data_IF_740482194723
#
_entry.id   IF_740482194723
#
_cell.length_a   1.000
_cell.length_b   1.000
_cell.length_c   1.000
_cell.angle_alpha   90.00
_cell.angle_beta   90.00
_cell.angle_gamma   90.00
#
_symmetry.space_group_name_H-M   'P 1'
#
loop_
_entity.id
_entity.type
_entity.pdbx_description
1 polymer ?
#
# COMPACT_ATOMS: atom_id res chain seq x y z
N UNK A 1 -12.02 16.85 14.11
CA UNK A 1 -13.00 17.27 12.55
C UNK A 1 -13.19 16.85 11.61
N UNK A 2 -14.03 15.95 11.11
CA UNK A 2 -14.07 15.32 10.46
C UNK A 2 -14.56 16.36 9.06
N UNK A 3 -13.74 16.68 8.17
CA UNK A 3 -14.21 17.32 7.22
C UNK A 3 -15.41 16.74 5.86
N UNK A 4 -16.15 17.26 6.32
CA UNK A 4 -17.54 16.78 5.77
C UNK A 4 -17.33 17.76 4.19
N UNK A 5 -16.88 16.96 3.32
CA UNK A 5 -16.69 17.13 1.74
C UNK A 5 -18.36 17.35 1.45
N UNK A 6 -19.10 18.93 1.02
CA UNK A 6 -20.18 18.68 0.62
C UNK A 6 -20.26 18.41 -1.13
N UNK A 7 -21.11 17.11 -1.61
CA UNK A 7 -20.99 17.23 -3.18
C UNK A 7 -21.77 18.44 -3.27
N UNK A 8 -21.53 19.32 -4.08
CA UNK A 8 -22.39 20.32 -4.99
C UNK A 8 -22.68 19.08 -6.18
N UNK A 9 -23.64 19.02 -7.01
CA UNK A 9 -24.31 18.44 -7.81
C UNK A 9 -24.44 19.28 -9.03
N UNK A 10 -24.24 20.65 -8.35
CA UNK A 10 -24.80 22.16 -9.35
C UNK A 10 -23.95 22.55 -10.12
N UNK A 11 -22.48 22.03 -9.42
CA UNK A 11 -21.56 22.57 -10.35
C UNK A 11 -21.27 22.43 -12.21
N UNK A 12 -21.83 23.22 -12.23
CA UNK A 12 -21.08 23.23 -14.39
C UNK A 12 -19.97 23.91 -14.48
N UNK A 13 -18.77 22.56 -14.89
CA UNK A 13 -17.67 22.87 -15.37
C UNK A 13 -16.86 23.64 -16.76
N UNK A 14 -16.74 24.86 -16.81
CA UNK A 14 -17.30 25.60 -17.75
C UNK A 14 -15.38 24.73 -18.60
N UNK A 15 -15.18 23.91 -19.85
CA UNK A 15 -14.06 24.15 -20.17
C UNK A 15 -13.33 24.91 -20.62
N UNK A 16 -12.11 25.32 -19.88
CA UNK A 16 -10.91 26.57 -20.56
C UNK A 16 -9.52 26.47 -20.17
N UNK A 17 -9.35 25.88 -21.88
CA UNK A 17 -7.88 25.91 -22.59
C UNK A 17 -6.83 26.68 -21.89
N UNK A 18 -7.35 28.02 -21.98
CA UNK A 18 -6.12 28.58 -21.35
C UNK A 18 -5.60 28.65 -20.37
N UNK A 19 -6.69 28.09 -19.00
CA UNK A 19 -6.56 28.25 -17.63
C UNK A 19 -5.72 26.39 -17.40
N UNK A 20 -5.96 25.70 -18.25
CA UNK A 20 -5.67 24.28 -18.40
C UNK A 20 -3.64 24.48 -18.69
N UNK A 21 -3.85 24.99 -19.73
CA UNK A 21 -2.44 25.59 -19.75
C UNK A 21 -1.79 26.17 -19.29
N UNK A 22 -2.48 27.44 -18.70
CA UNK A 22 -1.37 27.62 -17.59
C UNK A 22 -0.93 26.87 -16.34
N UNK A 23 -2.08 26.51 -16.02
CA UNK A 23 -2.15 25.24 -14.74
C UNK A 23 -0.84 24.55 -14.76
N UNK A 24 -0.78 23.82 -16.63
CA UNK A 24 0.55 22.41 -17.15
C UNK A 24 1.72 23.61 -16.99
N UNK A 25 1.55 24.79 -17.16
CA UNK A 25 3.25 25.30 -17.14
C UNK A 25 3.91 25.62 -15.49
N UNK A 26 3.16 25.56 -14.82
CA UNK A 26 3.18 26.16 -13.31
C UNK A 26 3.63 24.35 -12.63
N UNK A 27 3.24 23.38 -13.36
CA UNK A 27 3.27 21.95 -12.79
C UNK A 27 5.27 21.90 -12.53
N UNK A 28 5.26 21.94 -10.85
CA UNK A 28 6.59 21.19 -10.94
C UNK A 28 7.52 20.07 -11.39
N UNK A 29 8.47 20.41 -12.33
CA UNK A 29 9.33 19.33 -12.44
C UNK A 29 9.64 18.07 -10.96
N UNK A 30 9.04 17.09 -11.14
CA UNK A 30 9.32 16.12 -9.94
C UNK A 30 10.80 15.72 -10.55
N UNK A 31 11.39 15.17 -8.95
CA UNK A 31 12.98 14.32 -9.16
C UNK A 31 11.73 13.33 -8.84
N UNK A 32 11.85 12.32 -9.80
CA UNK A 32 11.80 10.98 -9.56
C UNK A 32 12.79 9.68 -8.90
N UNK A 33 12.49 9.51 -8.04
CA UNK A 33 14.02 8.48 -7.41
C UNK A 33 12.72 6.96 -7.24
N UNK A 34 13.84 5.80 -7.73
CA UNK A 34 13.11 4.41 -7.58
C UNK A 34 14.06 4.15 -6.08
N UNK A 35 13.37 3.37 -5.37
CA UNK A 35 13.61 2.72 -3.90
C UNK A 35 13.31 1.27 -4.17
N UNK A 36 13.78 0.31 -4.03
CA UNK A 36 13.86 -1.16 -3.42
C UNK A 36 13.27 -1.48 -2.20
N UNK A 37 12.59 -2.32 -1.85
CA UNK A 37 12.53 -3.00 -0.61
C UNK A 37 13.86 -3.25 0.24
N UNK A 38 13.94 -3.77 1.38
CA UNK A 38 14.82 -3.53 2.05
C UNK A 38 14.91 -5.51 2.42
N UNK A 39 14.20 -5.64 2.75
CA UNK A 39 13.97 -7.25 3.36
C UNK A 39 12.71 -7.79 3.20
N UNK A 40 12.57 -8.68 3.62
CA UNK A 40 11.62 -9.73 3.82
C UNK A 40 11.60 -10.18 5.49
N UNK A 41 10.25 -9.53 5.79
CA UNK A 41 10.48 -9.83 7.19
C UNK A 41 9.06 -10.48 8.21
N UNK A 42 8.99 -10.71 9.08
CA UNK A 42 7.86 -11.46 10.22
C UNK A 42 7.35 -10.13 10.53
N UNK A 43 6.24 -10.18 11.39
CA UNK A 43 6.01 -9.33 12.93
C UNK A 43 6.48 -10.37 14.29
N UNK A 44 7.00 -9.26 14.87
CA UNK A 44 6.71 -9.76 16.34
C UNK A 44 6.13 -9.25 17.70
N UNK A 45 6.15 -10.03 18.95
CA UNK A 45 5.75 -9.02 20.12
C UNK A 45 6.89 -8.72 20.59
N UNK A 46 7.20 -7.36 21.15
CA UNK A 46 8.33 -6.73 21.62
C UNK A 46 7.60 -5.54 22.12
N UNK A 47 7.56 -5.76 23.60
CA UNK A 47 7.15 -4.50 24.42
C UNK A 47 8.28 -3.17 24.09
N UNK A 48 9.26 -3.24 23.53
CA UNK A 48 9.84 -2.44 23.38
C UNK A 48 9.32 -1.09 22.22
N UNK A 49 8.71 -1.87 21.34
CA UNK A 49 8.43 -1.21 20.11
C UNK A 49 6.88 -0.36 20.71
N UNK A 50 6.73 0.45 19.78
CA UNK A 50 5.62 1.15 19.64
C UNK A 50 4.09 0.36 19.40
N UNK A 51 3.28 0.57 20.43
CA UNK A 51 1.88 -0.33 20.96
C UNK A 51 2.32 -2.06 20.25
N UNK A 52 3.82 -2.30 21.24
CA UNK A 52 4.29 -4.05 21.42
C UNK A 52 4.68 -4.72 20.24
N UNK A 53 4.51 -4.05 18.84
CA UNK A 53 4.77 -5.01 17.56
C UNK A 53 6.05 -3.96 16.92
N UNK A 54 7.13 -5.28 16.78
CA UNK A 54 7.92 -4.57 16.10
C UNK A 54 8.09 -5.85 15.03
N UNK A 55 9.05 -5.99 13.86
CA UNK A 55 10.03 -6.70 12.83
C UNK A 55 10.98 -7.42 12.49
N UNK A 56 10.89 -8.52 12.30
CA UNK A 56 12.09 -9.08 12.46
C UNK A 56 12.37 -9.79 10.77
N UNK A 57 13.79 -8.91 10.28
CA UNK A 57 14.06 -9.82 9.35
C UNK A 57 14.31 -11.20 8.76
N UNK A 58 13.57 -12.12 8.44
CA UNK A 58 13.48 -13.18 7.88
C UNK A 58 13.80 -14.10 6.86
N UNK A 59 14.48 -13.06 5.87
CA UNK A 59 14.78 -13.13 4.39
C UNK A 59 15.71 -11.96 3.56
N UNK A 60 16.40 -11.65 3.02
CA UNK A 60 16.88 -10.78 2.39
C UNK A 60 15.89 -10.63 1.17
N UNK A 61 16.04 -9.21 0.47
CA UNK A 61 14.88 -9.12 -0.56
C UNK A 61 14.79 -9.62 -2.00
N UNK A 62 16.41 -10.01 -2.42
CA UNK A 62 16.63 -10.57 -3.59
C UNK A 62 15.81 -12.34 -3.77
N UNK A 63 15.51 -12.62 -2.56
CA UNK A 63 14.44 -14.11 -2.06
C UNK A 63 13.07 -13.87 -3.14
N UNK A 64 12.65 -12.79 -2.79
CA UNK A 64 11.23 -12.40 -3.83
C UNK A 64 11.25 -12.47 -4.79
N UNK A 65 11.95 -12.78 -5.62
CA UNK A 65 12.19 -13.49 -6.66
C UNK A 65 11.58 -14.61 -7.13
N UNK A 66 12.21 -15.50 -6.30
CA UNK A 66 11.78 -16.41 -6.23
C UNK A 66 10.97 -17.39 -5.35
N UNK A 67 9.73 -16.21 -4.40
CA UNK A 67 8.69 -17.12 -3.43
C UNK A 67 7.52 -17.23 -4.07
N UNK A 68 7.39 -18.50 -4.05
CA UNK A 68 5.95 -19.05 -4.15
C UNK A 68 5.29 -19.12 -2.92
N UNK A 69 3.88 -17.75 -3.22
CA UNK A 69 2.85 -17.80 -2.25
C UNK A 69 1.74 -19.10 -2.85
N UNK A 70 1.13 -19.71 -1.29
CA UNK A 70 -0.06 -20.70 -1.76
C UNK A 70 -1.38 -19.76 -1.46
N UNK A 71 -2.24 -20.38 -1.28
CA UNK A 71 -3.86 -19.84 -0.92
C UNK A 71 -3.14 -19.60 1.06
N UNK A 72 -3.98 -18.29 1.19
CA UNK A 72 -3.27 -18.08 2.87
C UNK A 72 -2.47 -17.87 3.19
N UNK A 73 -1.27 -17.87 2.29
CA UNK A 73 0.59 -17.44 2.70
C UNK A 73 0.08 -15.72 3.00
N UNK A 74 1.35 -15.31 3.42
CA UNK A 74 1.43 -13.96 3.92
C UNK A 74 2.94 -13.59 3.39
N UNK A 75 3.09 -12.18 2.72
CA UNK A 75 4.60 -12.09 2.88
C UNK A 75 4.48 -10.48 3.42
N UNK A 76 5.71 -9.80 4.30
CA UNK A 76 5.69 -8.09 4.74
C UNK A 76 7.01 -8.51 4.13
N UNK A 77 7.03 -6.95 3.41
CA UNK A 77 7.82 -6.63 2.74
C UNK A 77 8.12 -5.01 3.43
N UNK A 78 9.38 -4.77 3.58
CA UNK A 78 10.15 -4.11 4.69
C UNK A 78 10.85 -2.77 3.43
N UNK A 79 10.44 -1.91 3.24
CA UNK A 79 11.32 -0.22 2.88
C UNK A 79 12.37 0.06 3.43
N UNK A 80 12.24 -0.37 4.65
CA UNK A 80 13.03 0.41 6.04
C UNK A 80 13.00 1.98 6.37
N UNK A 81 12.73 2.64 5.14
CA UNK A 81 11.93 3.85 5.83
C UNK A 81 10.46 4.18 5.29
N UNK A 82 10.29 5.27 5.77
CA UNK A 82 9.13 5.49 5.55
C UNK A 82 8.82 6.53 3.81
N UNK A 83 7.53 5.64 3.22
CA UNK A 83 8.13 6.05 1.58
C UNK A 83 6.80 6.49 1.33
N UNK A 84 6.31 7.46 0.25
CA UNK A 84 5.56 8.26 -0.38
C UNK A 84 5.73 8.27 -1.92
N UNK A 85 4.91 7.41 -2.65
CA UNK A 85 4.98 7.19 -3.76
C UNK A 85 4.25 6.72 -4.64
N UNK A 86 4.30 5.73 -5.63
CA UNK A 86 3.71 4.68 -6.01
C UNK A 86 4.36 3.39 -5.90
N UNK A 87 3.65 2.32 -5.85
CA UNK A 87 4.08 0.94 -5.50
C UNK A 87 3.72 0.17 -7.09
N UNK A 88 4.85 -0.81 -6.82
CA UNK A 88 4.59 -1.59 -8.40
C UNK A 88 5.45 -3.27 -7.90
N UNK A 89 4.92 -3.71 -8.35
CA UNK A 89 4.90 -5.28 -8.33
C UNK A 89 4.83 -5.92 -9.21
N UNK A 90 5.36 -6.97 -9.45
CA UNK A 90 5.15 -8.17 -10.39
C UNK A 90 5.07 -9.70 -9.96
N UNK A 91 3.80 -9.84 -10.21
CA UNK A 91 2.84 -11.29 -9.65
C UNK A 91 3.02 -11.72 -11.37
N UNK A 92 3.30 -13.24 -10.93
CA UNK A 92 3.00 -14.46 -11.88
C UNK A 92 2.36 -15.39 -11.24
N UNK A 93 1.29 -16.17 -11.89
CA UNK A 93 0.66 -17.02 -11.51
C UNK A 93 1.69 -18.19 -12.11
N UNK A 94 1.74 -19.63 -11.33
CA UNK A 94 2.46 -20.44 -11.44
C UNK A 94 1.67 -22.01 -11.17
N UNK A 95 1.95 -23.08 -12.07
CA UNK A 95 0.70 -24.14 -12.11
C UNK A 95 0.28 -24.53 -13.46
N UNK A 96 -0.73 -25.26 -12.95
CA UNK A 96 -2.38 -25.24 -13.58
C UNK A 96 -2.72 -24.07 -13.96
N UNK A 97 -2.48 -24.48 -15.42
CA UNK A 97 -4.34 -23.07 -15.94
C UNK A 97 -5.19 -22.63 -14.37
N UNK A 98 -5.65 -21.51 -14.14
CA UNK A 98 -6.33 -21.02 -13.40
C UNK A 98 -7.95 -21.31 -13.52
N UNK A 99 -8.84 -22.14 -12.43
CA UNK A 99 -10.29 -22.04 -12.98
C UNK A 99 -11.28 -20.67 -12.49
N UNK A 100 -10.27 -19.88 -11.87
CA UNK A 100 -10.51 -18.91 -11.32
C UNK A 100 -9.32 -17.59 -11.17
N UNK A 101 -9.70 -16.35 -11.36
CA UNK A 101 -9.04 -15.37 -11.05
C UNK A 101 -7.71 -15.56 -10.07
N UNK A 102 -6.89 -15.12 -9.68
CA UNK A 102 -5.92 -15.03 -8.41
C UNK A 102 -6.66 -13.73 -7.73
N UNK A 103 -6.85 -13.94 -6.24
CA UNK A 103 -7.36 -12.57 -5.35
C UNK A 103 -6.05 -12.24 -4.30
N UNK A 104 -5.28 -11.44 -4.57
CA UNK A 104 -4.46 -10.67 -3.68
C UNK A 104 -5.00 -10.02 -3.01
N UNK A 105 -4.60 -9.33 -1.58
CA UNK A 105 -5.22 -8.38 -0.63
C UNK A 105 -3.54 -7.73 -0.16
N UNK A 106 -3.62 -6.27 -0.86
CA UNK A 106 -2.48 -6.06 -0.16
C UNK A 106 -2.89 -5.04 0.94
N UNK A 107 -1.81 -4.73 1.88
CA UNK A 107 -2.04 -3.61 2.76
C UNK A 107 -0.88 -3.12 3.29
N UNK A 108 -0.69 -1.46 3.38
CA UNK A 108 0.04 -0.76 3.27
C UNK A 108 0.52 -0.44 4.84
N UNK A 109 0.65 -0.16 5.33
CA UNK A 109 1.09 0.30 6.39
C UNK A 109 2.77 1.01 6.60
N UNK A 110 2.51 2.09 7.69
CA UNK A 110 4.03 2.85 8.18
C UNK A 110 4.17 2.05 9.40
N UNK A 111 3.54 1.18 10.56
CA UNK A 111 3.51 0.65 11.27
C UNK A 111 3.65 -0.70 11.15
N UNK A 112 4.56 -1.34 12.20
CA UNK A 112 4.39 -2.73 12.16
C UNK A 112 2.99 -3.24 12.96
N UNK A 113 2.53 -2.24 14.06
CA UNK A 113 0.99 -2.38 14.72
C UNK A 113 0.18 -2.27 13.87
N UNK A 114 0.12 -1.90 13.17
CA UNK A 114 -1.13 -1.45 11.46
C UNK A 114 -1.15 -2.88 10.63
N UNK A 115 0.09 -3.57 10.39
CA UNK A 115 -0.21 -4.91 9.91
C UNK A 115 -0.39 -5.63 10.97
N UNK A 116 -0.43 -6.01 12.10
CA UNK A 116 -0.74 -6.55 13.00
C UNK A 116 -2.19 -6.53 13.67
N UNK A 117 -3.22 -5.90 13.02
CA UNK A 117 -4.48 -5.34 13.47
C UNK A 117 -5.06 -6.35 12.08
N UNK A 118 -6.33 -6.17 12.26
CA UNK A 118 -7.64 -6.50 11.20
C UNK A 118 -7.71 -4.34 11.33
N UNK A 119 -8.39 -4.46 10.06
CA UNK A 119 -8.54 -2.88 9.54
C UNK A 119 -9.88 -2.85 10.21
N UNK A 120 -10.85 -3.45 10.12
CA UNK A 120 -11.77 -3.73 11.23
C UNK A 120 -12.13 -3.02 12.63
N UNK A 121 -10.86 -3.68 13.14
CA UNK A 121 -10.74 -3.50 14.85
C UNK A 121 -9.73 -2.09 15.07
N UNK A 122 -9.67 -1.33 13.94
CA UNK A 122 -8.92 0.26 14.47
C UNK A 122 -10.28 0.85 14.97
N UNK A 123 -10.02 1.03 16.27
CA UNK A 123 -10.36 2.59 17.17
C UNK A 123 -10.10 3.90 17.13
N UNK A 124 -9.22 3.43 16.57
CA UNK A 124 -8.20 5.09 16.60
C UNK A 124 -9.32 6.10 16.16
N UNK A 125 -8.52 7.44 16.95
CA UNK A 125 -9.40 8.82 16.28
C UNK A 125 -9.70 9.36 14.72
N UNK A 126 -8.55 8.57 13.94
CA UNK A 126 -8.29 8.76 12.79
C UNK A 126 -9.65 7.96 12.30
N UNK A 127 -9.76 8.15 10.85
CA UNK A 127 -11.30 7.38 10.27
C UNK A 127 -10.17 5.92 9.66
N UNK A 128 -11.41 4.31 9.95
CA UNK A 128 -10.62 3.60 9.24
C UNK A 128 -10.26 3.51 7.91
N UNK A 129 -10.39 4.50 7.23
CA UNK A 129 -9.65 4.67 6.27
C UNK A 129 -8.18 5.19 5.68
N UNK A 130 -7.23 5.30 7.25
CA UNK A 130 -6.18 5.72 7.65
C UNK A 130 -5.57 4.16 7.21
N UNK A 131 -5.67 3.06 7.10
CA UNK A 131 -5.16 1.59 6.85
C UNK A 131 -5.37 1.92 5.46
N UNK A 132 -4.76 1.86 4.60
CA UNK A 132 -4.78 2.00 2.93
C UNK A 132 -4.64 -0.27 2.74
N UNK A 133 -5.74 -0.91 2.14
CA UNK A 133 -6.30 -2.15 2.15
C UNK A 133 -6.77 -1.93 0.27
N UNK A 134 -5.71 -3.23 -0.44
CA UNK A 134 -6.35 -2.42 -1.76
C UNK A 134 -6.77 -4.43 -1.88
N UNK A 135 -7.68 -4.93 -2.53
CA UNK A 135 -7.83 -6.04 -3.08
C UNK A 135 -7.94 -5.86 -4.74
N UNK A 136 -6.48 -7.12 -5.41
CA UNK A 136 -6.25 -7.05 -6.84
C UNK A 136 -6.97 -8.44 -6.95
N UNK A 137 -6.75 -8.48 -8.09
CA UNK A 137 -7.79 -9.90 -8.84
C UNK A 137 -6.48 -9.88 -10.20
N UNK A 138 -6.15 -11.23 -10.42
CA UNK A 138 -5.20 -10.99 -11.39
C UNK A 138 -5.86 -12.11 -12.69
N UNK A 139 -5.91 -12.03 -13.24
CA UNK A 139 -6.65 -13.15 -15.11
C UNK A 139 -5.34 -14.48 -15.35
#
# INVERSE_FOLDING_TARGET
MAFTFQINNDVQFRHNQALLDKSASYRPILKETQVKAASIVALERDTQYLEGWGVKQIAPIERLSSYELKRDDQIIIDFGDHQVGQFSININAVGSPMDAPLCFKIKFAEMPAELARKSEDYDGWLSKSWIQEETVHLD
#
